data_IF_526007184868
#
_entry.id   IF_526007184868
#
_cell.length_a   1.000
_cell.length_b   1.000
_cell.length_c   1.000
_cell.angle_alpha   90.00
_cell.angle_beta   90.00
_cell.angle_gamma   90.00
#
_symmetry.space_group_name_H-M   'P 1'
#
loop_
_entity.id
_entity.type
_entity.pdbx_description
1 polymer ?
#
# COMPACT_ATOMS: atom_id res chain seq x y z
N UNK A 1 -38.13 15.35 22.20
CA UNK A 1 -37.12 14.04 21.97
C UNK A 1 -35.92 14.35 21.06
N UNK A 2 -35.01 13.98 21.92
CA UNK A 2 -33.51 14.27 22.28
C UNK A 2 -33.30 13.38 20.58
N UNK A 3 -32.49 14.43 19.84
CA UNK A 3 -31.45 13.62 18.96
C UNK A 3 -30.66 13.46 19.67
N UNK A 4 -30.46 11.85 19.92
CA UNK A 4 -29.22 11.17 20.10
C UNK A 4 -28.27 11.36 18.74
N UNK A 5 -27.39 12.60 19.15
CA UNK A 5 -26.25 12.58 18.36
C UNK A 5 -25.10 11.60 18.69
N UNK A 6 -25.44 10.48 17.69
CA UNK A 6 -24.66 9.21 17.81
C UNK A 6 -23.30 9.97 17.51
N UNK A 7 -22.23 9.28 18.44
CA UNK A 7 -21.12 10.11 18.80
C UNK A 7 -20.45 9.51 17.35
N UNK A 8 -19.83 10.29 16.66
CA UNK A 8 -19.11 10.03 15.51
C UNK A 8 -17.47 8.99 15.76
N UNK A 9 -17.28 8.88 16.84
CA UNK A 9 -16.32 8.02 17.16
C UNK A 9 -16.71 6.63 17.38
N UNK A 10 -18.10 6.31 17.52
CA UNK A 10 -18.85 5.52 17.84
C UNK A 10 -19.18 4.70 16.41
N UNK A 11 -19.44 5.58 14.96
CA UNK A 11 -19.78 5.02 14.18
C UNK A 11 -18.37 4.30 13.31
N UNK A 12 -17.71 5.53 13.76
CA UNK A 12 -16.18 4.98 13.16
C UNK A 12 -15.91 3.83 13.75
N UNK A 13 -16.02 3.25 15.23
CA UNK A 13 -15.98 1.85 15.71
C UNK A 13 -16.75 0.69 15.16
N UNK A 14 -17.47 1.08 14.36
CA UNK A 14 -18.19 0.51 13.71
C UNK A 14 -18.01 -0.40 12.25
N UNK A 15 -16.89 0.87 11.71
CA UNK A 15 -16.91 0.45 10.36
C UNK A 15 -15.52 -0.36 10.44
N UNK A 16 -15.49 -1.34 9.33
CA UNK A 16 -14.20 -1.87 9.64
C UNK A 16 -12.95 -1.66 8.72
N UNK A 17 -13.07 -0.23 8.17
CA UNK A 17 -12.31 0.53 7.60
C UNK A 17 -12.87 1.62 7.47
N UNK A 18 -11.98 2.85 7.66
CA UNK A 18 -12.40 4.48 7.00
C UNK A 18 -11.13 4.37 5.94
N UNK A 19 -11.86 5.05 4.98
CA UNK A 19 -11.04 5.77 3.58
C UNK A 19 -10.44 6.99 3.54
N UNK A 20 -9.49 6.81 2.99
CA UNK A 20 -8.34 8.23 2.72
C UNK A 20 -7.04 7.77 3.87
N UNK A 21 -6.02 8.62 3.21
CA UNK A 21 -4.88 8.60 3.90
C UNK A 21 -4.48 9.65 4.74
N UNK A 22 -5.04 10.72 5.00
CA UNK A 22 -4.61 11.78 5.87
C UNK A 22 -5.34 11.30 7.70
N UNK A 23 -5.96 10.23 8.10
CA UNK A 23 -5.99 9.74 8.98
C UNK A 23 -5.34 8.42 9.30
N UNK A 24 -4.40 7.99 8.41
CA UNK A 24 -3.43 6.94 8.58
C UNK A 24 -2.43 7.72 9.43
N UNK A 25 -2.20 6.11 10.51
CA UNK A 25 -1.17 6.31 11.56
C UNK A 25 0.33 6.20 10.96
N UNK A 26 0.66 7.22 9.72
CA UNK A 26 2.00 7.65 9.49
C UNK A 26 2.23 8.47 10.15
N UNK A 27 3.67 8.30 9.90
CA UNK A 27 4.54 9.59 10.77
C UNK A 27 4.82 11.23 9.81
N UNK A 28 4.32 10.67 8.68
CA UNK A 28 3.85 11.87 7.95
C UNK A 28 2.58 12.71 8.20
N UNK A 29 1.88 11.59 8.92
CA UNK A 29 0.48 13.02 9.41
C UNK A 29 0.86 13.49 10.81
N UNK A 30 1.80 13.55 11.65
CA UNK A 30 1.62 13.76 12.71
C UNK A 30 2.61 15.24 12.43
N UNK A 31 2.65 16.49 12.97
CA UNK A 31 3.36 17.42 13.56
C UNK A 31 4.82 16.56 14.18
N UNK A 32 6.33 16.65 13.74
CA UNK A 32 6.84 16.15 14.68
C UNK A 32 8.02 17.64 15.16
N UNK A 33 9.46 17.56 16.55
CA UNK A 33 9.72 18.42 16.72
C UNK A 33 10.86 18.89 15.83
N UNK A 34 11.51 17.90 14.72
CA UNK A 34 12.58 17.78 13.76
C UNK A 34 12.24 18.77 12.96
N UNK A 35 13.73 19.74 12.80
CA UNK A 35 13.40 21.14 12.03
C UNK A 35 13.05 20.92 10.24
N UNK A 36 12.32 21.86 9.59
CA UNK A 36 11.17 21.88 8.98
C UNK A 36 12.42 21.63 7.45
N UNK A 37 13.26 21.84 7.42
CA UNK A 37 14.08 21.79 6.03
C UNK A 37 14.33 20.38 5.85
N UNK A 38 14.34 19.50 6.73
CA UNK A 38 15.07 17.85 6.20
C UNK A 38 13.67 16.88 6.23
N UNK A 39 12.51 17.69 6.52
CA UNK A 39 10.83 17.06 6.69
C UNK A 39 11.05 17.43 5.02
N UNK A 40 10.53 18.05 3.96
CA UNK A 40 10.60 18.55 2.68
C UNK A 40 11.57 17.62 1.98
N UNK A 41 13.06 17.39 2.07
CA UNK A 41 13.69 16.49 1.39
C UNK A 41 13.36 15.12 1.64
N UNK A 42 13.07 14.46 2.82
CA UNK A 42 12.84 13.21 2.61
C UNK A 42 11.53 12.71 1.60
N UNK A 43 10.60 13.84 2.04
CA UNK A 43 9.08 13.86 1.39
C UNK A 43 9.58 13.95 -0.07
N UNK A 44 9.97 14.92 -0.68
CA UNK A 44 10.76 15.23 -2.38
C UNK A 44 11.35 13.46 -2.57
N UNK A 45 12.59 13.09 -1.89
CA UNK A 45 12.91 11.67 -2.87
C UNK A 45 12.13 10.76 -2.44
N UNK A 46 10.95 10.80 -1.43
CA UNK A 46 9.89 9.80 -1.46
C UNK A 46 8.75 9.88 -3.13
N UNK A 47 8.40 11.15 -2.81
CA UNK A 47 7.91 11.82 -4.69
C UNK A 47 8.51 11.28 -5.63
N UNK A 48 9.35 11.46 -5.85
CA UNK A 48 10.64 10.77 -7.23
C UNK A 48 10.72 9.30 -7.00
N UNK A 49 10.56 8.84 -6.26
CA UNK A 49 10.63 7.47 -6.34
C UNK A 49 9.48 6.62 -6.62
N UNK A 50 8.13 7.29 -6.17
CA UNK A 50 6.54 7.25 -6.33
C UNK A 50 6.68 7.71 -7.83
N UNK A 51 7.06 8.78 -8.83
CA UNK A 51 6.96 9.18 -9.70
C UNK A 51 7.83 7.62 -10.97
N UNK A 52 8.51 7.88 -10.34
CA UNK A 52 9.26 6.60 -10.94
C UNK A 52 8.67 5.59 -11.01
N UNK A 53 7.85 4.75 -10.41
CA UNK A 53 7.29 3.63 -9.99
C UNK A 53 5.49 3.79 -10.85
N UNK A 54 5.63 4.99 -10.81
CA UNK A 54 3.95 5.11 -11.56
C UNK A 54 4.55 4.89 -13.23
N UNK A 55 5.86 5.71 -13.47
CA UNK A 55 6.27 5.04 -15.52
C UNK A 55 6.07 3.45 -15.14
N UNK A 56 6.23 2.88 -14.96
CA UNK A 56 5.69 1.52 -15.38
C UNK A 56 4.83 0.36 -14.46
N UNK A 57 4.08 1.45 -13.48
CA UNK A 57 2.86 1.31 -13.45
C UNK A 57 1.47 1.00 -14.11
N UNK A 58 0.94 -0.08 -15.03
CA UNK A 58 0.27 -0.11 -16.06
C UNK A 58 -1.06 -0.64 -15.25
N UNK A 59 -1.36 -1.15 -13.79
CA UNK A 59 -2.46 -1.99 -13.26
C UNK A 59 -2.99 -1.21 -12.81
N UNK A 60 -4.15 -1.38 -11.64
CA UNK A 60 -4.89 -0.60 -11.09
C UNK A 60 -4.08 -0.21 -9.67
N UNK A 61 -3.03 -0.48 -9.04
CA UNK A 61 -1.61 0.00 -8.58
C UNK A 61 -1.18 1.27 -8.29
N UNK A 62 -1.62 1.68 -9.53
CA UNK A 62 -1.56 3.21 -10.65
C UNK A 62 -2.16 4.18 -9.20
N UNK A 63 -3.48 3.71 -9.08
CA UNK A 63 -3.93 4.72 -8.22
C UNK A 63 -3.91 4.35 -6.56
N UNK A 64 -3.37 3.65 -6.34
CA UNK A 64 -2.37 3.85 -4.99
C UNK A 64 -1.44 4.76 -4.84
N UNK A 65 -0.52 4.95 -5.98
CA UNK A 65 0.48 5.83 -6.09
C UNK A 65 0.18 6.85 -6.38
N UNK A 66 -0.98 7.54 -7.42
CA UNK A 66 -1.20 8.51 -7.54
C UNK A 66 -2.17 9.05 -6.23
N UNK A 67 -2.61 8.01 -5.52
CA UNK A 67 -3.74 8.84 -4.27
C UNK A 67 -2.09 9.39 -3.21
N UNK A 68 -1.27 8.60 -3.25
CA UNK A 68 -0.21 8.77 -2.44
C UNK A 68 0.72 10.22 -2.77
N UNK A 69 0.96 10.42 -3.82
CA UNK A 69 1.15 11.30 -4.86
C UNK A 69 0.09 12.84 -4.38
N UNK A 70 -0.81 12.94 -4.75
CA UNK A 70 -1.62 13.78 -3.85
C UNK A 70 -1.38 14.33 -2.58
N UNK A 71 -1.13 12.77 -1.52
CA UNK A 71 -1.02 13.14 -0.11
C UNK A 71 0.25 13.97 -0.04
N UNK A 72 1.53 13.45 -0.90
CA UNK A 72 2.93 14.17 -0.85
C UNK A 72 2.41 15.40 -1.23
N UNK A 73 1.90 16.19 -2.28
CA UNK A 73 1.99 17.01 -2.90
C UNK A 73 0.73 18.17 -1.62
N UNK A 74 -0.03 17.54 -1.48
CA UNK A 74 -0.43 18.54 0.15
C UNK A 74 0.59 18.77 1.37
N UNK A 75 1.51 18.07 1.78
CA UNK A 75 2.52 18.39 2.75
C UNK A 75 3.31 18.70 2.40
N UNK A 76 3.70 18.71 1.13
CA UNK A 76 4.55 20.10 -0.04
C UNK A 76 3.50 21.26 -0.14
N UNK A 77 3.07 21.58 0.61
CA UNK A 77 2.12 22.48 0.28
C UNK A 77 2.15 22.74 -1.21
N UNK A 78 1.60 22.25 -1.78
CA UNK A 78 1.36 22.22 -3.16
C UNK A 78 -0.17 21.95 -3.06
N UNK A 79 -1.03 22.37 -2.58
CA UNK A 79 -3.12 22.19 -2.30
C UNK A 79 -3.16 22.18 -3.18
N UNK A 80 -3.51 22.84 -4.60
CA UNK A 80 -3.91 22.91 -5.89
C UNK A 80 -3.69 21.18 -6.56
N UNK A 81 -2.36 21.27 -7.01
CA UNK A 81 -1.78 19.88 -7.59
C UNK A 81 -2.40 18.53 -6.80
N UNK A 82 -2.52 19.05 -5.46
CA UNK A 82 -3.29 17.37 -4.44
C UNK A 82 -4.37 17.60 -5.12
N UNK A 83 -5.33 18.64 -5.11
CA UNK A 83 -6.76 18.76 -5.38
C UNK A 83 -6.42 18.30 -6.76
N UNK A 84 -5.89 18.73 -7.57
CA UNK A 84 -5.80 18.45 -9.48
C UNK A 84 -5.88 16.61 -9.09
N UNK A 85 -4.23 15.64 -8.84
CA UNK A 85 -4.39 14.44 -8.75
C UNK A 85 -5.83 13.72 -8.13
N UNK A 86 -6.45 14.34 -7.31
CA UNK A 86 -7.61 13.41 -6.64
C UNK A 86 -8.71 13.64 -7.32
N UNK A 87 -8.75 15.15 -7.95
CA UNK A 87 -10.17 15.08 -9.17
C UNK A 87 -9.94 14.24 -10.10
N UNK A 88 -8.60 14.35 -10.65
CA UNK A 88 -8.03 13.11 -12.01
C UNK A 88 -8.67 11.71 -11.61
N UNK A 89 -8.29 11.33 -10.28
CA UNK A 89 -8.52 9.80 -9.94
C UNK A 89 -10.01 9.74 -9.96
N UNK A 90 -10.44 10.38 -9.47
CA UNK A 90 -12.25 10.23 -9.32
C UNK A 90 -13.15 10.49 -10.35
N UNK A 91 -11.83 11.13 -11.66
CA UNK A 91 -12.43 11.21 -13.10
C UNK A 91 -12.23 9.75 -13.72
N UNK A 92 -10.99 8.87 -13.37
CA UNK A 92 -10.58 8.07 -14.04
C UNK A 92 -11.12 6.50 -13.15
N UNK A 93 -11.30 6.72 -12.16
CA UNK A 93 -12.02 5.84 -10.98
C UNK A 93 -12.96 6.07 -10.26
N UNK A 94 -13.96 6.12 -10.79
CA UNK A 94 -15.52 6.96 -10.12
C UNK A 94 -15.76 6.00 -8.80
N UNK A 95 -15.23 4.96 -8.65
CA UNK A 95 -15.16 4.15 -7.26
C UNK A 95 -14.30 4.05 -6.28
N UNK A 96 -13.24 4.59 -6.75
CA UNK A 96 -11.73 5.04 -5.51
C UNK A 96 -12.54 5.68 -4.45
N UNK A 97 -12.71 4.86 -3.40
CA UNK A 97 -12.96 5.34 -1.76
C UNK A 97 -11.87 6.23 -1.73
N UNK A 98 -10.51 5.85 -1.51
CA UNK A 98 -9.80 6.77 -0.86
C UNK A 98 -9.93 8.07 -1.50
N UNK A 99 -9.64 8.10 -2.77
CA UNK A 99 -9.55 9.49 -4.01
C UNK A 99 -10.86 10.37 -3.34
N UNK A 100 -11.89 9.82 -3.22
CA UNK A 100 -12.91 10.83 -2.87
C UNK A 100 -12.75 11.52 -1.23
N UNK A 101 -12.01 10.41 -0.26
CA UNK A 101 -11.76 10.65 1.22
C UNK A 101 -10.77 12.06 1.24
N UNK A 102 -9.94 11.61 0.49
CA UNK A 102 -8.56 12.61 0.15
C UNK A 102 -9.25 13.78 -0.34
N UNK A 103 -10.11 14.05 -1.71
CA UNK A 103 -10.66 14.92 -2.03
C UNK A 103 -11.48 15.64 -1.41
N UNK A 104 -12.77 15.48 -0.19
CA UNK A 104 -13.18 16.16 0.56
C UNK A 104 -11.98 16.77 1.87
N UNK A 105 -11.48 15.92 2.25
CA UNK A 105 -10.33 16.47 2.93
C UNK A 105 -9.72 17.56 2.40
N UNK A 106 -9.14 17.60 0.93
CA UNK A 106 -8.70 18.89 0.35
C UNK A 106 -9.75 20.13 0.29
N UNK A 107 -10.82 19.71 0.21
CA UNK A 107 -12.34 20.90 0.02
C UNK A 107 -12.16 21.39 1.26
N UNK A 108 -12.16 20.58 2.34
CA UNK A 108 -12.73 21.18 3.64
C UNK A 108 -11.16 22.10 3.89
N UNK A 109 -10.23 21.89 3.64
CA UNK A 109 -8.73 22.79 3.95
C UNK A 109 -8.69 24.00 3.25
N UNK A 110 -9.85 24.08 1.98
CA UNK A 110 -10.35 24.79 0.81
C UNK A 110 -11.10 26.18 1.33
N UNK A 111 -11.83 25.21 2.23
CA UNK A 111 -13.54 26.09 2.65
C UNK A 111 -14.23 26.31 1.84
N UNK A 112 -14.13 24.78 1.03
CA UNK A 112 -15.22 24.65 -0.20
C UNK A 112 -16.28 23.75 0.17
N UNK A 113 -17.01 24.39 0.92
CA UNK A 113 -17.62 23.42 1.66
C UNK A 113 -18.83 22.96 1.28
N UNK A 114 -19.64 23.15 -0.32
CA UNK A 114 -20.01 22.19 -1.05
C UNK A 114 -19.65 21.45 -1.98
N UNK A 115 -18.09 21.34 -1.93
CA UNK A 115 -17.84 20.59 -3.24
C UNK A 115 -17.31 19.38 -1.56
N UNK A 116 -16.98 19.88 -0.85
CA UNK A 116 -16.78 18.92 0.15
C UNK A 116 -18.27 17.90 0.33
N UNK A 117 -19.43 18.32 0.58
CA UNK A 117 -20.28 17.92 0.90
C UNK A 117 -20.26 16.78 -0.26
N UNK A 118 -20.56 17.50 -1.46
CA UNK A 118 -20.39 16.59 -2.81
C UNK A 118 -19.77 14.81 -2.74
N UNK A 119 -18.26 15.36 -2.32
CA UNK A 119 -17.24 14.15 -2.33
C UNK A 119 -17.69 13.20 -1.38
N UNK A 120 -18.41 14.06 -0.01
CA UNK A 120 -18.83 12.91 1.36
C UNK A 120 -19.82 12.32 0.78
N UNK A 121 -20.77 12.81 0.13
CA UNK A 121 -22.56 12.06 -0.68
C UNK A 121 -21.81 11.05 -1.53
N UNK A 122 -20.89 11.06 -2.02
CA UNK A 122 -20.50 10.37 -2.86
C UNK A 122 -19.51 8.84 -2.53
N UNK A 123 -19.13 9.44 -1.29
CA UNK A 123 -18.27 8.34 -0.41
C UNK A 123 -19.12 7.09 -0.12
N UNK A 124 -20.63 8.11 0.90
CA UNK A 124 -21.26 7.04 1.60
C UNK A 124 -22.23 6.06 0.55
N UNK A 125 -22.32 6.26 -0.62
CA UNK A 125 -23.19 6.29 -1.29
C UNK A 125 -22.28 4.88 -2.33
N UNK A 126 -21.04 4.93 -2.31
CA UNK A 126 -20.25 4.11 -2.63
C UNK A 126 -19.69 2.95 -1.69
N UNK A 127 -19.86 3.51 -0.16
CA UNK A 127 -19.96 2.87 0.91
C UNK A 127 -20.87 2.06 1.28
N UNK A 128 -21.94 2.15 0.46
CA UNK A 128 -23.02 1.64 0.78
C UNK A 128 -23.81 1.77 2.21
N UNK A 129 -23.64 3.30 2.89
CA UNK A 129 -24.10 3.64 3.40
C UNK A 129 -25.42 4.37 3.56
N UNK A 130 -25.79 4.75 2.34
CA UNK A 130 -27.60 5.32 1.88
C UNK A 130 -28.30 4.26 1.43
N UNK A 131 -28.81 3.78 2.18
CA UNK A 131 -29.83 2.73 1.99
C UNK A 131 -30.90 2.72 1.31
N UNK A 132 -31.05 3.61 0.06
CA UNK A 132 -32.02 3.62 -0.74
C UNK A 132 -31.67 2.70 -2.43
N UNK A 133 -30.55 2.57 -2.61
CA UNK A 133 -30.35 2.50 -3.73
C UNK A 133 -28.69 1.92 -3.44
N UNK A 134 -29.14 0.47 -3.19
CA UNK A 134 -27.72 -0.64 -3.44
C UNK A 134 -27.47 -0.39 -5.28
N UNK A 135 -26.51 0.41 -5.47
CA UNK A 135 -25.65 0.26 -6.19
C UNK A 135 -25.42 -1.41 -6.29
N UNK A 136 -25.53 -2.10 -7.42
CA UNK A 136 -24.94 -3.14 -7.32
C UNK A 136 -23.72 -3.32 -8.03
N UNK A 137 -22.71 -3.48 -6.79
CA UNK A 137 -21.66 -2.78 -6.91
C UNK A 137 -21.07 -3.89 -5.92
N UNK A 138 -19.49 -4.65 -6.09
CA UNK A 138 -19.08 -5.45 -5.10
C UNK A 138 -18.38 -4.33 -4.27
N UNK A 139 -18.98 -4.02 -3.10
CA UNK A 139 -18.51 -2.97 -1.69
C UNK A 139 -17.68 -3.86 -1.44
N UNK A 140 -17.44 -5.03 -1.03
CA UNK A 140 -16.47 -6.01 -0.84
C UNK A 140 -14.98 -5.62 -1.30
N UNK A 141 -14.79 -5.18 -2.95
CA UNK A 141 -13.59 -5.40 -3.73
C UNK A 141 -13.25 -3.56 -3.27
N UNK A 142 -14.40 -2.67 -3.35
CA UNK A 142 -13.78 -1.36 -3.31
C UNK A 142 -13.18 -1.52 -1.77
N UNK A 143 -13.73 -1.83 -0.77
CA UNK A 143 -13.28 -1.97 0.51
C UNK A 143 -11.81 -2.24 0.33
N UNK A 144 -11.41 -3.79 -0.19
CA UNK A 144 -10.09 -4.12 -0.40
C UNK A 144 -9.25 -3.46 -1.18
N UNK A 145 -9.77 -2.76 -2.76
CA UNK A 145 -8.73 -1.78 -3.04
C UNK A 145 -8.33 -0.41 -1.91
N UNK A 146 -9.17 0.22 -1.38
CA UNK A 146 -9.00 1.12 -0.35
C UNK A 146 -8.17 0.66 0.70
N UNK A 147 -8.31 -0.95 1.58
CA UNK A 147 -7.19 -1.25 2.43
C UNK A 147 -6.05 -1.25 1.36
N UNK A 148 -5.80 -1.66 -0.03
CA UNK A 148 -4.29 -2.23 -0.49
C UNK A 148 -3.74 -0.54 -0.31
N UNK A 149 -4.89 0.16 -1.03
CA UNK A 149 -3.65 1.30 -1.43
C UNK A 149 -3.19 2.27 -0.07
N UNK A 150 -3.93 2.33 1.42
CA UNK A 150 -3.67 2.24 2.28
C UNK A 150 -2.56 1.44 2.94
N UNK A 151 -2.39 0.17 2.60
CA UNK A 151 -1.53 -0.50 3.27
C UNK A 151 0.11 -0.29 2.85
N UNK A 152 -0.31 0.37 0.84
CA UNK A 152 0.92 0.64 0.09
C UNK A 152 1.49 1.68 1.00
N UNK A 153 0.99 2.65 1.56
CA UNK A 153 1.23 3.88 1.94
C UNK A 153 2.16 3.71 3.05
N UNK A 154 2.20 2.69 4.18
CA UNK A 154 3.17 2.33 4.93
C UNK A 154 4.32 2.45 4.57
N UNK A 155 4.35 1.65 3.03
CA UNK A 155 5.72 1.72 2.66
C UNK A 155 6.40 2.29 2.45
N UNK A 156 6.06 3.99 2.55
CA UNK A 156 6.83 5.41 2.16
C UNK A 156 6.58 6.10 2.92
N UNK A 157 6.32 5.54 4.20
CA UNK A 157 6.36 6.35 5.61
C UNK A 157 7.85 7.64 5.86
N UNK A 158 7.84 8.32 6.11
CA UNK A 158 9.15 9.00 6.44
C UNK A 158 9.54 9.36 8.02
N UNK A 159 10.61 9.81 8.18
CA UNK A 159 10.61 9.77 10.05
C UNK A 159 10.68 9.27 10.31
N UNK A 160 10.89 7.79 9.98
CA UNK A 160 11.09 6.64 10.73
C UNK A 160 12.55 6.41 11.39
N UNK A 161 12.74 7.37 12.05
CA UNK A 161 13.90 7.53 13.07
C UNK A 161 15.00 6.05 13.67
N UNK A 162 13.60 5.29 14.34
CA UNK A 162 13.96 4.10 15.53
C UNK A 162 13.67 2.66 13.99
N UNK A 163 14.21 1.81 14.40
CA UNK A 163 13.66 0.24 14.05
C UNK A 163 12.86 -0.46 14.28
N UNK A 164 12.33 -0.12 15.58
CA UNK A 164 11.04 -0.66 16.26
C UNK A 164 9.70 0.14 15.58
N UNK A 165 9.52 1.36 15.35
CA UNK A 165 8.54 2.39 14.61
C UNK A 165 8.50 1.83 13.20
N UNK A 166 9.79 1.60 12.77
CA UNK A 166 9.74 1.19 11.31
C UNK A 166 9.09 -0.37 11.01
N UNK A 167 9.47 -0.90 11.80
CA UNK A 167 9.33 -2.96 12.54
C UNK A 167 7.25 -2.24 12.29
N UNK A 168 6.74 -1.62 13.52
CA UNK A 168 5.71 -1.48 13.33
C UNK A 168 5.11 -1.00 12.36
N UNK A 169 5.09 -0.15 11.92
CA UNK A 169 4.20 0.61 10.27
C UNK A 169 4.02 -0.05 9.47
N UNK A 170 5.52 -1.11 9.26
CA UNK A 170 5.66 -2.28 8.03
C UNK A 170 4.84 -3.59 8.09
N UNK A 171 4.33 -3.68 9.91
CA UNK A 171 3.24 -4.70 9.82
C UNK A 171 1.84 -4.20 10.10
N UNK A 172 1.71 -2.88 10.11
CA UNK A 172 0.37 -2.13 9.64
C UNK A 172 -0.05 -2.58 8.35
N UNK A 173 1.00 -1.91 7.29
CA UNK A 173 0.28 -2.20 6.31
C UNK A 173 0.43 -3.48 5.77
N UNK A 174 1.22 -4.56 6.50
CA UNK A 174 1.24 -6.00 5.85
C UNK A 174 -0.79 -6.46 6.41
N UNK A 175 -0.81 -5.86 7.38
CA UNK A 175 -2.29 -6.28 8.06
C UNK A 175 -3.14 -5.53 7.25
N UNK A 176 -3.00 -4.72 6.51
CA UNK A 176 -4.50 -3.91 5.77
C UNK A 176 -3.95 -4.86 4.49
N UNK A 177 -3.20 -5.35 3.76
CA UNK A 177 -2.77 -6.03 2.66
C UNK A 177 -3.96 -7.62 3.45
N UNK A 178 -3.47 -8.07 4.11
CA UNK A 178 -4.25 -9.43 4.97
C UNK A 178 -6.27 -9.17 4.95
N UNK A 179 -5.84 -8.04 5.60
CA UNK A 179 -7.82 -7.74 5.47
C UNK A 179 -8.23 -7.60 4.51
N UNK A 180 -7.30 -6.81 3.06
CA UNK A 180 -8.44 -6.59 1.75
C UNK A 180 -8.22 -7.73 0.76
N UNK A 181 -6.96 -8.74 1.30
CA UNK A 181 -7.32 -9.75 0.35
C UNK A 181 -8.10 -10.93 1.01
N UNK A 182 -8.96 -10.72 2.42
CA UNK A 182 -10.20 -11.38 3.03
C UNK A 182 -11.26 -10.80 2.43
N UNK A 183 -11.09 -9.52 2.43
CA UNK A 183 -12.62 -8.70 1.47
C UNK A 183 -12.84 -9.22 -0.15
N UNK A 184 -11.45 -8.80 -0.52
CA UNK A 184 -11.84 -8.71 -1.98
C UNK A 184 -11.82 -10.48 -3.21
N UNK A 185 -12.56 -11.09 -2.88
CA UNK A 185 -12.74 -12.12 -2.93
C UNK A 185 -13.37 -12.71 -4.69
N UNK A 186 -13.17 -11.27 -5.48
CA UNK A 186 -14.13 -11.33 -6.82
C UNK A 186 -12.53 -10.22 -7.07
N UNK A 187 -11.03 -9.61 -6.81
CA UNK A 187 -10.32 -9.18 -7.04
C UNK A 187 -9.56 -10.17 -8.03
N UNK A 188 -9.63 -9.75 -9.29
CA UNK A 188 -8.87 -10.54 -10.58
C UNK A 188 -7.61 -10.98 -9.77
N UNK A 189 -7.09 -12.19 -10.18
CA UNK A 189 -6.03 -13.04 -9.72
C UNK A 189 -4.78 -11.80 -10.12
N UNK A 190 -4.40 -11.61 -11.42
CA UNK A 190 -3.57 -10.47 -12.23
C UNK A 190 -3.19 -9.24 -10.91
N UNK A 191 -4.17 -8.36 -10.78
CA UNK A 191 -4.36 -7.46 -9.89
C UNK A 191 -4.13 -7.82 -8.44
N UNK A 192 -4.16 -8.79 -8.11
CA UNK A 192 -4.20 -9.48 -6.64
C UNK A 192 -2.32 -9.67 -6.72
N UNK A 193 -1.79 -9.69 -7.96
CA UNK A 193 -0.18 -10.01 -7.82
C UNK A 193 0.41 -8.60 -7.99
N UNK A 194 -0.06 -7.20 -8.32
CA UNK A 194 0.19 -6.46 -7.76
C UNK A 194 0.34 -5.86 -6.26
N UNK A 195 -0.47 -6.64 -5.34
CA UNK A 195 -0.88 -6.37 -4.00
C UNK A 195 0.54 -7.22 -3.39
N UNK A 196 0.43 -8.44 -4.42
CA UNK A 196 1.68 -9.83 -3.47
C UNK A 196 2.93 -9.27 -3.76
N UNK A 197 3.00 -8.55 -4.74
CA UNK A 197 5.04 -7.72 -4.83
C UNK A 197 4.71 -6.69 -4.20
N UNK A 198 4.31 -5.25 -3.48
CA UNK A 198 3.90 -4.83 -2.52
C UNK A 198 4.16 -5.36 -1.25
N UNK A 199 3.62 -6.31 -0.62
CA UNK A 199 3.44 -7.35 0.38
C UNK A 199 4.95 -7.85 0.13
N UNK A 200 5.68 -8.55 -0.75
CA UNK A 200 6.65 -8.91 -0.95
C UNK A 200 7.93 -8.08 -0.61
N UNK A 201 7.86 -6.79 -0.70
CA UNK A 201 8.65 -5.88 -0.70
C UNK A 201 8.86 -5.46 0.52
N UNK A 202 7.41 -5.30 1.21
CA UNK A 202 6.92 -5.10 2.82
C UNK A 202 7.64 -6.44 3.60
N UNK A 203 7.48 -7.13 3.21
CA UNK A 203 8.36 -8.60 4.16
C UNK A 203 9.89 -8.50 3.68
N UNK A 204 10.24 -8.37 2.64
CA UNK A 204 11.89 -8.20 2.59
C UNK A 204 12.43 -6.84 3.37
N UNK A 205 11.86 -6.13 3.39
CA UNK A 205 11.87 -4.47 4.29
C UNK A 205 12.02 -4.78 5.72
N UNK A 206 10.66 -5.87 6.39
CA UNK A 206 10.52 -6.44 7.58
C UNK A 206 11.90 -7.22 8.36
N UNK A 207 12.04 -7.87 7.31
CA UNK A 207 13.07 -9.28 7.70
C UNK A 207 14.71 -8.56 7.81
N UNK A 208 14.69 -7.54 6.84
CA UNK A 208 16.03 -6.57 7.42
C UNK A 208 15.85 -6.06 8.46
N UNK A 209 15.49 -4.99 8.98
CA UNK A 209 14.88 -4.62 10.65
C UNK A 209 14.86 -6.06 11.48
N UNK A 210 14.91 -7.20 11.34
CA UNK A 210 14.87 -8.22 12.34
C UNK A 210 15.89 -8.71 12.24
N UNK A 211 16.64 -8.79 10.76
CA UNK A 211 18.41 -9.14 11.14
C UNK A 211 18.83 -7.96 11.49
N UNK A 212 18.91 -6.67 11.97
CA UNK A 212 20.06 -5.92 12.66
C UNK A 212 19.89 -5.93 13.91
N UNK A 213 18.85 -6.22 14.36
CA UNK A 213 17.84 -6.41 15.85
C UNK A 213 18.63 -7.98 16.17
N UNK A 214 19.13 -8.89 15.75
CA UNK A 214 19.06 -10.19 16.40
C UNK A 214 17.98 -10.46 16.79
N UNK A 215 16.78 -10.64 16.40
CA UNK A 215 15.22 -10.82 16.92
C UNK A 215 14.98 -12.58 16.01
N UNK A 216 14.27 -12.80 16.97
CA UNK A 216 13.32 -14.22 16.93
C UNK A 216 13.24 -14.69 15.55
N UNK A 217 14.54 -15.55 15.11
CA UNK A 217 14.42 -16.34 13.63
C UNK A 217 13.30 -16.87 12.65
N UNK A 218 12.18 -17.59 14.43
CA UNK A 218 11.26 -17.91 13.94
C UNK A 218 10.27 -17.28 12.92
N UNK A 219 10.18 -15.95 13.78
CA UNK A 219 9.20 -15.09 13.03
C UNK A 219 9.88 -14.33 11.31
N UNK A 220 11.08 -14.45 11.68
CA UNK A 220 12.38 -14.22 10.16
C UNK A 220 11.64 -15.18 9.19
N UNK A 221 11.96 -17.01 9.53
CA UNK A 221 11.35 -17.65 8.90
C UNK A 221 10.14 -17.69 8.14
N UNK A 222 9.41 -17.70 9.41
CA UNK A 222 7.82 -17.64 8.59
C UNK A 222 7.88 -15.93 7.55
N UNK A 223 7.80 -15.01 7.49
CA UNK A 223 7.94 -13.96 6.62
C UNK A 223 9.03 -14.43 5.45
N UNK A 224 10.35 -14.98 5.63
CA UNK A 224 10.66 -15.41 4.50
C UNK A 224 10.25 -16.68 3.41
N UNK A 225 9.04 -17.32 3.95
CA UNK A 225 8.67 -18.66 3.74
C UNK A 225 7.24 -17.71 3.01
N UNK A 226 6.57 -17.13 3.45
CA UNK A 226 5.61 -15.89 2.89
C UNK A 226 6.10 -15.39 1.86
N UNK A 227 6.96 -14.89 2.01
CA UNK A 227 7.85 -14.05 0.87
C UNK A 227 7.80 -14.82 -0.55
N UNK A 228 8.56 -16.06 -0.23
CA UNK A 228 8.48 -16.69 -1.42
C UNK A 228 6.89 -17.42 -2.34
N UNK A 229 6.26 -17.31 -1.56
CA UNK A 229 4.87 -17.95 -2.03
C UNK A 229 4.16 -16.40 -2.92
N UNK A 230 4.60 -15.57 -1.90
CA UNK A 230 3.83 -14.01 -2.53
C UNK A 230 4.87 -14.27 -3.91
N UNK A 231 6.04 -14.32 -4.20
CA UNK A 231 6.95 -13.95 -5.31
C UNK A 231 6.64 -14.97 -6.23
N UNK A 232 6.24 -16.32 -6.02
CA UNK A 232 6.28 -17.24 -7.11
C UNK A 232 4.72 -17.17 -7.42
N UNK A 233 3.91 -16.08 -6.70
CA UNK A 233 2.87 -15.78 -7.87
C UNK A 233 2.97 -14.80 -8.70
N UNK A 234 3.56 -13.72 -7.93
CA UNK A 234 4.31 -12.37 -9.16
C UNK A 234 5.07 -12.59 -10.15
N UNK A 235 5.57 -13.91 -9.94
CA UNK A 235 6.61 -14.24 -11.42
C UNK A 235 5.44 -14.75 -12.55
N UNK A 236 4.61 -14.97 -12.20
CA UNK A 236 3.01 -15.83 -13.69
C UNK A 236 2.40 -14.09 -13.53
N UNK A 237 2.35 -12.73 -13.18
CA UNK A 237 1.88 -11.97 -13.89
C UNK A 237 2.27 -11.43 -15.38
N UNK A 238 1.59 -10.99 -15.66
CA UNK A 238 1.69 -10.39 -17.17
C UNK A 238 2.45 -9.30 -17.28
N UNK A 239 2.68 -8.36 -16.45
CA UNK A 239 3.63 -7.00 -16.17
C UNK A 239 5.12 -8.00 -16.02
N UNK A 240 5.73 -7.38 -16.59
CA UNK A 240 7.20 -7.55 -17.27
C UNK A 240 7.96 -7.11 -15.94
N UNK A 241 7.68 -5.87 -15.55
CA UNK A 241 8.81 -4.67 -14.66
C UNK A 241 8.51 -5.66 -13.07
N UNK A 242 7.02 -5.99 -12.82
CA UNK A 242 6.88 -7.24 -11.62
C UNK A 242 7.59 -8.10 -11.90
N UNK A 243 7.53 -8.94 -13.08
CA UNK A 243 8.26 -10.17 -13.29
C UNK A 243 9.57 -10.15 -13.02
N UNK A 244 10.47 -8.93 -13.63
CA UNK A 244 11.69 -9.02 -13.73
C UNK A 244 12.20 -8.60 -12.48
N UNK A 245 11.69 -7.48 -11.36
CA UNK A 245 12.17 -7.44 -9.71
C UNK A 245 11.52 -8.47 -9.39
N UNK A 246 10.60 -9.27 -9.43
CA UNK A 246 10.28 -10.56 -8.49
C UNK A 246 11.46 -11.42 -8.66
N UNK A 247 12.14 -11.60 -9.89
CA UNK A 247 13.60 -12.65 -10.15
C UNK A 247 14.47 -11.55 -9.79
N UNK A 248 14.71 -10.74 -9.18
CA UNK A 248 15.95 -9.79 -8.32
C UNK A 248 15.08 -10.07 -7.08
N UNK A 249 14.63 -10.10 -6.74
CA UNK A 249 14.09 -10.14 -4.79
C UNK A 249 14.52 -11.84 -4.91
N UNK A 250 14.00 -12.77 -5.49
CA UNK A 250 13.98 -13.55 -5.21
C UNK A 250 15.48 -14.17 -5.35
N UNK A 251 16.49 -13.90 -6.22
CA UNK A 251 17.62 -13.87 -5.98
C UNK A 251 18.29 -13.62 -4.93
N UNK A 252 17.95 -11.67 -4.04
CA UNK A 252 18.58 -11.73 -2.80
C UNK A 252 17.96 -12.89 -2.12
N UNK A 253 16.64 -13.20 -2.10
CA UNK A 253 16.46 -13.91 -0.67
C UNK A 253 16.87 -15.35 -0.55
N UNK A 254 17.46 -16.43 -2.12
CA UNK A 254 18.07 -16.86 -2.24
C UNK A 254 19.81 -17.10 -1.65
N UNK A 255 20.52 -16.17 -1.72
CA UNK A 255 21.19 -15.52 -0.82
C UNK A 255 21.34 -15.42 0.72
N UNK A 256 19.86 -15.15 1.36
CA UNK A 256 19.85 -15.04 2.17
C UNK A 256 19.36 -16.33 2.97
N UNK A 257 19.35 -16.98 2.60
CA UNK A 257 18.87 -18.52 3.01
C UNK A 257 19.88 -19.42 3.69
N UNK A 258 21.08 -18.87 3.79
CA UNK A 258 22.19 -19.28 4.65
C UNK A 258 22.47 -18.59 6.00
N UNK A 259 21.17 -17.65 6.06
CA UNK A 259 21.60 -16.81 7.41
C UNK A 259 20.39 -17.29 8.47
N UNK A 260 19.30 -18.77 8.31
CA UNK A 260 18.69 -19.25 9.12
C UNK A 260 19.80 -20.45 9.29
N UNK A 261 19.46 -20.96 10.41
CA UNK A 261 19.57 -22.54 11.70
C UNK A 261 19.32 -23.61 10.57
N UNK A 262 17.61 -23.35 10.24
CA UNK A 262 17.39 -24.57 9.30
C UNK A 262 16.60 -23.40 8.55
N UNK A 263 16.99 -24.66 7.09
CA UNK A 263 16.65 -24.27 5.83
C UNK A 263 15.15 -23.95 5.55
N UNK A 264 14.71 -22.98 4.92
CA UNK A 264 13.46 -22.16 4.80
C UNK A 264 13.06 -23.71 3.99
N UNK A 265 11.80 -24.33 4.60
CA UNK A 265 11.27 -25.07 4.18
C UNK A 265 10.27 -24.22 2.75
N UNK A 266 9.90 -22.95 2.63
CA UNK A 266 9.56 -22.94 1.07
C UNK A 266 10.36 -22.42 0.20
N UNK A 267 11.63 -22.62 0.56
CA UNK A 267 12.28 -22.90 -1.04
C UNK A 267 12.05 -24.17 -1.51
N UNK A 268 12.21 -25.59 -0.94
CA UNK A 268 11.39 -26.17 -1.55
C UNK A 268 9.98 -26.61 -1.99
N UNK A 269 9.13 -25.89 -1.27
CA UNK A 269 7.63 -26.09 -1.55
C UNK A 269 7.58 -24.97 -2.94
N UNK A 270 8.33 -23.93 -3.15
CA UNK A 270 8.15 -23.53 -4.24
C UNK A 270 8.86 -23.40 -5.37
N UNK A 271 9.79 -25.02 -5.50
CA UNK A 271 10.58 -25.77 -6.57
C UNK A 271 11.83 -24.74 -7.03
N UNK A 272 12.71 -24.08 -5.69
CA UNK A 272 13.89 -23.12 -5.87
C UNK A 272 14.85 -24.10 -5.01
N UNK A 273 15.09 -25.78 -4.98
CA UNK A 273 15.94 -26.32 -3.98
C UNK A 273 17.45 -25.88 -4.81
N UNK A 274 17.16 -25.93 -6.52
CA UNK A 274 18.23 -26.23 -7.44
C UNK A 274 18.37 -24.72 -7.98
N UNK A 275 18.10 -23.73 -7.66
CA UNK A 275 18.03 -22.55 -7.93
C UNK A 275 19.26 -21.84 -7.76
N UNK A 276 20.41 -21.52 -8.41
CA UNK A 276 21.52 -20.28 -8.24
C UNK A 276 20.71 -18.65 -7.72
N UNK A 277 21.47 -18.12 -7.25
CA UNK A 277 20.84 -16.69 -6.67
C UNK A 277 20.90 -15.96 -8.81
N UNK A 278 22.53 -16.43 -8.87
CA UNK A 278 22.79 -16.22 -10.12
C UNK A 278 21.91 -16.01 -11.38
N UNK A 279 21.13 -17.11 -11.15
CA UNK A 279 20.70 -17.38 -12.26
C UNK A 279 19.32 -16.60 -12.56
N UNK A 280 19.00 -16.28 -10.79
CA UNK A 280 17.73 -15.17 -10.69
C UNK A 280 17.99 -14.15 -11.92
N UNK A 281 19.29 -13.68 -11.20
CA UNK A 281 19.64 -12.24 -11.72
C UNK A 281 19.48 -11.87 -13.10
N UNK A 282 19.86 -13.16 -14.44
CA UNK A 282 19.98 -13.66 -15.47
C UNK A 282 18.63 -13.33 -16.02
N UNK A 283 17.65 -14.39 -15.12
CA UNK A 283 16.53 -14.23 -15.65
C UNK A 283 15.72 -13.17 -15.77
N UNK A 284 15.86 -11.95 -14.80
CA UNK A 284 15.60 -10.62 -14.40
C UNK A 284 15.65 -9.69 -15.79
N UNK A 285 17.32 -9.91 -15.94
CA UNK A 285 17.40 -9.22 -17.08
C UNK A 285 17.37 -9.50 -18.65
N UNK A 286 16.83 -11.08 -19.07
CA UNK A 286 16.73 -11.18 -19.87
C UNK A 286 15.33 -10.91 -20.03
N UNK A 287 13.72 -10.70 -18.49
CA UNK A 287 12.46 -10.72 -18.55
C UNK A 287 12.34 -9.00 -18.81
N UNK A 288 13.47 -7.81 -18.63
CA UNK A 288 13.41 -6.52 -18.48
C UNK A 288 14.11 -6.26 -19.74
N UNK A 289 14.47 -6.79 -20.82
CA UNK A 289 14.70 -6.43 -21.89
C UNK A 289 13.42 -6.62 -23.48
N UNK A 290 12.44 -7.65 -22.97
CA UNK A 290 11.51 -7.68 -23.93
C UNK A 290 10.14 -6.61 -23.27
#
# INVERSE_FOLDING_TARGET
MEETTVDIDTLIDEMDYIPGHFHLDMNLNFETSAPISFQGRDLKLKRESLLYELEFETGSQQYAIQNLLGVFSFYLEEVEQAKEIFLHITQEQPENLNAWANLAYIYDRLNQEQEEVECTEQLSNLMGLDSEDKLQGNHQDRAARCLVEQGYAYAFDIRLTNEEEKKEKLIVGLTLYNKALAYGKQIPLEEKRSWYFAMATLHIRLDGVWMNKGVDEKKRLTAFNRTLVLLQQVLKSSNLHYRALAWCYLGMLLERKYSFSTPPLGINDCGYAGTDPLDCFGKAIEVARD
#
